data_IF_354480023711
#
_entry.id   IF_354480023711
#
_cell.length_a   1.000
_cell.length_b   1.000
_cell.length_c   1.000
_cell.angle_alpha   90.00
_cell.angle_beta   90.00
_cell.angle_gamma   90.00
#
_symmetry.space_group_name_H-M   'P 1'
#
loop_
_entity.id
_entity.type
_entity.pdbx_description
1 polymer ?
#
# COMPACT_ATOMS: atom_id res chain seq x y z
N UNK A 1 -40.28 4.28 61.33
CA UNK A 1 -38.82 3.41 61.10
C UNK A 1 -38.54 2.09 60.42
N UNK A 2 -38.64 2.38 59.19
CA UNK A 2 -38.05 1.37 57.56
C UNK A 2 -37.66 1.66 56.37
N UNK A 3 -36.41 2.20 57.07
CA UNK A 3 -35.51 2.71 55.57
C UNK A 3 -34.25 1.74 55.80
N UNK A 4 -33.68 1.18 56.55
CA UNK A 4 -32.22 0.11 56.09
C UNK A 4 -32.42 -0.79 55.13
N UNK A 5 -33.52 -1.48 54.68
CA UNK A 5 -33.19 -2.68 53.86
C UNK A 5 -33.06 -2.52 52.57
N UNK A 6 -34.01 -1.23 51.95
CA UNK A 6 -34.70 -0.84 50.73
C UNK A 6 -32.81 -0.45 50.20
N UNK A 7 -32.49 0.26 50.64
CA UNK A 7 -31.00 1.13 50.54
C UNK A 7 -29.64 -0.11 49.60
N UNK A 8 -29.18 -1.00 50.78
CA UNK A 8 -28.94 -2.25 49.89
C UNK A 8 -29.25 -3.30 48.70
N UNK A 9 -30.26 -3.57 48.79
CA UNK A 9 -31.23 -4.02 47.91
C UNK A 9 -31.36 -3.30 46.32
N UNK A 10 -31.04 -1.71 46.53
CA UNK A 10 -31.38 -0.73 45.34
C UNK A 10 -29.84 -0.55 45.01
N UNK A 11 -28.94 -0.58 45.71
CA UNK A 11 -27.21 -0.73 45.65
C UNK A 11 -26.69 -2.37 44.67
N UNK A 12 -27.27 -2.97 44.97
CA UNK A 12 -27.31 -4.26 44.82
C UNK A 12 -28.07 -4.26 42.79
N UNK A 13 -28.97 -3.65 42.80
CA UNK A 13 -29.71 -3.77 41.47
C UNK A 13 -28.63 -3.09 40.85
N UNK A 14 -28.63 -2.22 41.22
CA UNK A 14 -27.40 -0.78 40.22
C UNK A 14 -26.51 -1.51 39.80
N UNK A 15 -25.98 -2.09 40.98
CA UNK A 15 -24.51 -3.18 40.11
C UNK A 15 -24.44 -3.78 39.77
N UNK A 16 -25.39 -4.86 39.54
CA UNK A 16 -25.81 -5.81 38.42
C UNK A 16 -25.93 -5.28 37.46
N UNK A 17 -27.04 -4.18 37.28
CA UNK A 17 -27.05 -3.69 36.09
C UNK A 17 -25.95 -2.98 35.46
N UNK A 18 -24.90 -1.82 35.89
CA UNK A 18 -23.59 -2.35 35.45
C UNK A 18 -22.81 -2.71 34.86
N UNK A 19 -22.88 -3.83 35.93
CA UNK A 19 -22.55 -5.50 35.39
C UNK A 19 -22.55 -5.81 34.03
N UNK A 20 -23.68 -6.27 33.63
CA UNK A 20 -24.27 -5.93 32.60
C UNK A 20 -24.31 -5.63 31.31
N UNK A 21 -24.20 -4.24 31.41
CA UNK A 21 -23.82 -3.24 30.67
C UNK A 21 -22.44 -2.98 30.38
N UNK A 22 -21.42 -3.86 31.27
CA UNK A 22 -19.96 -3.70 31.10
C UNK A 22 -20.09 -5.40 30.09
N UNK A 23 -20.86 -5.86 30.62
CA UNK A 23 -20.57 -7.73 29.15
C UNK A 23 -20.86 -7.00 28.31
N UNK A 24 -22.38 -6.30 28.18
CA UNK A 24 -23.05 -6.11 26.73
C UNK A 24 -21.18 -4.90 25.93
N UNK A 25 -20.66 -4.40 26.34
CA UNK A 25 -19.61 -3.24 26.42
C UNK A 25 -18.79 -4.15 25.53
N UNK A 26 -18.16 -5.63 26.30
CA UNK A 26 -16.87 -6.50 26.51
C UNK A 26 -17.41 -6.85 24.66
N UNK A 27 -18.64 -7.58 24.34
CA UNK A 27 -18.90 -8.50 23.49
C UNK A 27 -19.09 -7.77 22.40
N UNK A 28 -19.98 -6.40 22.80
CA UNK A 28 -19.43 -5.59 20.95
C UNK A 28 -18.24 -5.08 20.90
N UNK A 29 -17.20 -5.19 21.92
CA UNK A 29 -15.84 -4.98 21.45
C UNK A 29 -14.97 -6.25 20.89
N UNK A 30 -15.40 -7.25 21.22
CA UNK A 30 -15.02 -8.26 20.77
C UNK A 30 -15.36 -8.96 19.51
N UNK A 31 -16.75 -8.33 19.45
CA UNK A 31 -17.48 -8.75 17.74
C UNK A 31 -16.59 -7.85 16.72
N UNK A 32 -16.18 -6.14 17.32
CA UNK A 32 -15.48 -5.46 16.73
C UNK A 32 -14.29 -5.68 16.40
N UNK A 33 -13.50 -6.35 17.38
CA UNK A 33 -12.73 -7.07 16.84
C UNK A 33 -12.25 -8.30 16.00
N UNK A 34 -13.20 -8.75 15.80
CA UNK A 34 -13.61 -10.03 15.06
C UNK A 34 -13.83 -9.35 13.65
N UNK A 35 -15.00 -8.38 13.42
CA UNK A 35 -15.25 -7.63 12.23
C UNK A 35 -13.86 -6.97 11.82
N UNK A 36 -12.81 -6.44 12.49
CA UNK A 36 -11.53 -5.92 11.72
C UNK A 36 -10.61 -6.98 11.26
N UNK A 37 -10.59 -8.19 12.01
CA UNK A 37 -9.79 -9.43 11.93
C UNK A 37 -10.39 -9.84 10.09
N UNK A 38 -11.57 -10.17 10.30
CA UNK A 38 -12.18 -10.77 8.67
C UNK A 38 -12.17 -9.71 8.12
N UNK A 39 -12.17 -8.90 8.20
CA UNK A 39 -11.78 -7.37 6.77
C UNK A 39 -10.29 -7.61 6.64
N UNK A 40 -9.48 -7.95 7.46
CA UNK A 40 -7.84 -8.28 7.28
C UNK A 40 -7.76 -8.79 6.27
N UNK A 41 -8.22 -10.31 7.19
CA UNK A 41 -8.10 -11.53 5.92
C UNK A 41 -8.84 -11.53 4.60
N UNK A 42 -9.94 -10.79 4.24
CA UNK A 42 -10.91 -10.58 3.09
C UNK A 42 -9.90 -9.83 2.23
N UNK A 43 -9.08 -8.57 2.78
CA UNK A 43 -8.32 -7.94 2.37
C UNK A 43 -6.97 -8.60 1.73
N UNK A 44 -6.23 -9.34 2.63
CA UNK A 44 -5.00 -10.21 2.16
C UNK A 44 -5.51 -10.75 1.16
N UNK A 45 -6.69 -11.76 0.95
CA UNK A 45 -6.78 -12.53 -0.24
C UNK A 45 -7.19 -11.93 -1.30
N UNK A 46 -7.39 -11.01 -1.59
CA UNK A 46 -7.53 -9.85 -2.83
C UNK A 46 -6.22 -9.64 -2.92
N UNK A 47 -5.39 -8.84 -1.84
CA UNK A 47 -3.86 -8.90 -2.26
C UNK A 47 -3.36 -10.04 -2.69
N UNK A 48 -3.35 -11.08 -2.39
CA UNK A 48 -2.73 -12.25 -3.03
C UNK A 48 -2.98 -12.51 -4.41
N UNK A 49 -4.27 -12.82 -4.96
CA UNK A 49 -4.94 -12.91 -6.07
C UNK A 49 -4.62 -11.56 -6.97
N UNK A 50 -4.38 -10.46 -6.42
CA UNK A 50 -3.68 -9.29 -7.81
C UNK A 50 -2.44 -9.41 -7.73
N UNK A 51 -1.35 -9.91 -6.89
CA UNK A 51 -0.22 -10.04 -7.12
C UNK A 51 -0.15 -11.28 -7.52
N UNK A 52 -0.76 -12.60 -7.75
CA UNK A 52 -0.41 -13.79 -8.84
C UNK A 52 -1.03 -13.44 -10.10
N UNK A 53 -2.25 -12.44 -10.31
CA UNK A 53 -2.26 -11.69 -11.58
C UNK A 53 -0.86 -10.89 -12.17
N UNK A 54 -0.57 -10.18 -11.62
CA UNK A 54 0.48 -9.76 -12.06
C UNK A 54 1.91 -10.44 -12.22
N UNK A 55 1.80 -11.51 -11.70
CA UNK A 55 3.64 -11.90 -11.60
C UNK A 55 3.32 -12.94 -12.87
N UNK A 56 1.63 -13.18 -12.89
CA UNK A 56 1.62 -13.52 -14.38
C UNK A 56 1.74 -12.77 -15.24
N UNK A 57 1.31 -11.64 -15.70
CA UNK A 57 1.37 -10.94 -16.52
C UNK A 57 2.95 -10.36 -16.81
N UNK A 58 3.62 -10.36 -16.20
CA UNK A 58 5.29 -10.01 -15.80
C UNK A 58 5.99 -11.41 -16.30
N UNK A 59 5.14 -12.53 -16.28
CA UNK A 59 5.74 -13.80 -16.75
C UNK A 59 5.65 -13.62 -18.14
N UNK A 60 4.64 -13.19 -18.64
CA UNK A 60 4.11 -13.06 -20.06
C UNK A 60 4.84 -12.21 -20.27
N UNK A 61 5.42 -11.11 -20.04
CA UNK A 61 5.89 -10.19 -21.28
C UNK A 61 7.59 -10.37 -20.99
N UNK A 62 7.93 -10.89 -19.86
CA UNK A 62 9.43 -12.04 -20.05
C UNK A 62 9.58 -12.32 -21.02
N UNK A 63 9.06 -13.58 -20.86
CA UNK A 63 8.57 -14.51 -22.21
C UNK A 63 8.65 -13.99 -23.73
N UNK A 64 8.09 -12.96 -23.86
CA UNK A 64 7.41 -11.82 -25.08
C UNK A 64 8.91 -11.42 -25.15
N UNK A 65 9.74 -10.84 -24.25
CA UNK A 65 11.16 -9.87 -24.55
C UNK A 65 12.09 -11.24 -24.81
N UNK A 66 11.86 -12.29 -24.32
CA UNK A 66 12.95 -13.06 -24.44
C UNK A 66 12.74 -13.97 -26.46
N UNK A 67 11.51 -13.88 -26.32
CA UNK A 67 10.91 -14.63 -27.88
C UNK A 67 11.32 -13.33 -28.91
N UNK A 68 11.15 -11.91 -28.54
CA UNK A 68 11.94 -11.33 -29.52
C UNK A 68 13.37 -11.39 -29.63
N UNK A 69 13.97 -11.41 -28.28
CA UNK A 69 15.67 -11.57 -28.22
C UNK A 69 16.37 -12.25 -28.83
N UNK A 70 15.27 -13.79 -29.15
CA UNK A 70 15.70 -14.52 -30.18
C UNK A 70 15.43 -14.70 -31.10
N UNK A 71 15.14 -13.92 -32.03
CA UNK A 71 14.54 -13.14 -32.83
C UNK A 71 15.13 -12.37 -33.70
N UNK A 72 16.28 -11.62 -32.83
CA UNK A 72 17.32 -10.61 -33.29
C UNK A 72 18.62 -11.77 -33.21
N UNK A 73 18.86 -12.69 -32.48
CA UNK A 73 20.12 -13.17 -32.38
C UNK A 73 19.66 -14.55 -33.81
N UNK A 74 18.41 -14.79 -33.94
CA UNK A 74 18.51 -15.68 -34.57
C UNK A 74 19.06 -15.32 -36.07
N UNK A 75 19.30 -14.66 -36.88
CA UNK A 75 19.83 -13.82 -37.83
C UNK A 75 21.50 -13.83 -38.14
N UNK A 76 21.51 -12.77 -37.03
CA UNK A 76 22.46 -12.66 -36.74
C UNK A 76 23.96 -13.97 -36.70
N UNK A 77 23.38 -15.01 -35.65
CA UNK A 77 24.44 -16.24 -35.87
C UNK A 77 25.06 -16.41 -36.93
N UNK A 78 23.68 -17.27 -38.14
CA UNK A 78 23.95 -17.37 -39.11
C UNK A 78 24.87 -16.80 -40.07
N UNK A 79 24.64 -15.37 -40.20
CA UNK A 79 25.99 -14.75 -40.67
C UNK A 79 26.97 -14.75 -40.14
N UNK A 80 27.39 -14.53 -39.26
CA UNK A 80 28.40 -14.88 -38.56
C UNK A 80 29.44 -16.25 -38.86
N UNK A 81 27.97 -17.09 -39.11
CA UNK A 81 28.96 -18.96 -39.24
C UNK A 81 29.27 -18.59 -40.80
N UNK A 82 28.00 -17.76 -42.15
CA UNK A 82 28.32 -18.07 -43.55
C UNK A 82 29.84 -17.21 -43.76
N UNK A 83 30.04 -15.93 -42.86
CA UNK A 83 31.36 -14.96 -43.05
C UNK A 83 32.61 -16.29 -42.76
N UNK A 84 32.20 -17.03 -41.37
CA UNK A 84 33.65 -17.77 -41.35
C UNK A 84 33.73 -19.11 -42.44
N UNK A 85 32.85 -19.32 -42.90
CA UNK A 85 32.37 -20.47 -43.89
C UNK A 85 33.07 -19.77 -45.44
N UNK A 86 32.84 -18.58 -45.98
CA UNK A 86 33.21 -17.83 -46.85
C UNK A 86 34.71 -17.16 -46.93
N UNK A 87 35.06 -17.40 -45.54
CA UNK A 87 36.49 -16.75 -45.76
C UNK A 87 36.26 -15.37 -45.48
N UNK A 88 34.84 -14.78 -45.28
CA UNK A 88 34.87 -13.38 -45.39
C UNK A 88 35.31 -12.41 -44.26
N UNK A 89 36.03 -11.11 -43.95
CA UNK A 89 36.17 -10.89 -42.91
C UNK A 89 34.94 -9.57 -42.15
N UNK A 90 34.52 -9.76 -41.40
CA UNK A 90 33.43 -8.76 -40.90
C UNK A 90 33.77 -7.31 -41.23
N UNK A 91 33.46 -6.50 -41.30
CA UNK A 91 33.97 -4.99 -41.16
C UNK A 91 34.22 -4.84 -39.68
N UNK A 92 34.92 -4.10 -39.37
CA UNK A 92 35.49 -3.47 -37.92
C UNK A 92 33.79 -2.89 -37.19
N UNK A 93 33.20 -2.39 -38.10
CA UNK A 93 31.80 -1.21 -37.53
C UNK A 93 30.66 -3.03 -37.13
N UNK A 94 30.98 -3.56 -37.91
CA UNK A 94 29.91 -4.73 -38.10
C UNK A 94 30.19 -5.59 -36.38
N UNK A 95 31.43 -5.81 -36.93
CA UNK A 95 32.21 -6.67 -35.41
C UNK A 95 31.57 -6.09 -34.38
N UNK A 96 31.83 -5.00 -33.58
CA UNK A 96 31.25 -3.93 -33.11
C UNK A 96 30.18 -3.59 -32.91
N UNK A 97 28.97 -3.31 -33.55
CA UNK A 97 27.61 -3.72 -33.58
C UNK A 97 27.28 -5.10 -33.23
N UNK A 98 27.51 -6.15 -33.72
CA UNK A 98 27.29 -7.66 -33.29
C UNK A 98 27.42 -7.80 -31.78
N UNK A 99 28.44 -7.12 -31.54
CA UNK A 99 28.85 -7.66 -29.89
C UNK A 99 28.25 -6.70 -28.90
N UNK A 100 28.12 -5.40 -29.36
CA UNK A 100 27.29 -4.59 -28.83
C UNK A 100 25.42 -5.02 -28.54
N UNK A 101 25.12 -5.66 -29.79
CA UNK A 101 23.36 -6.23 -29.39
C UNK A 101 23.31 -7.45 -28.55
N UNK A 102 25.06 -8.24 -28.71
CA UNK A 102 24.83 -9.57 -27.32
C UNK A 102 24.85 -8.97 -26.56
N UNK A 103 25.90 -8.17 -25.99
CA UNK A 103 25.61 -7.17 -24.46
C UNK A 103 24.66 -6.89 -24.17
N UNK A 104 23.68 -5.99 -24.72
CA UNK A 104 22.29 -6.00 -24.65
C UNK A 104 21.64 -6.97 -24.29
N UNK A 105 21.20 -7.60 -25.29
CA UNK A 105 20.54 -8.78 -24.97
C UNK A 105 21.01 -9.39 -23.04
N UNK A 106 22.12 -9.95 -23.08
CA UNK A 106 22.45 -10.35 -21.86
C UNK A 106 22.55 -9.49 -20.55
N UNK A 107 22.60 -8.06 -20.81
CA UNK A 107 22.42 -6.88 -19.93
C UNK A 107 20.57 -7.64 -19.17
N UNK A 108 19.95 -7.21 -20.73
CA UNK A 108 18.67 -7.19 -20.85
C UNK A 108 18.06 -8.31 -19.59
N UNK A 109 19.04 -9.77 -20.22
CA UNK A 109 18.02 -11.35 -19.81
C UNK A 109 18.60 -11.01 -18.18
N UNK A 110 19.65 -10.91 -18.02
CA UNK A 110 20.08 -10.99 -16.38
C UNK A 110 18.86 -10.05 -15.38
N UNK A 111 18.15 -8.93 -15.89
CA UNK A 111 17.86 -8.20 -15.25
C UNK A 111 15.71 -9.01 -15.46
N UNK A 112 15.57 -9.51 -16.00
CA UNK A 112 14.10 -10.09 -16.58
C UNK A 112 13.85 -11.28 -15.43
N UNK A 113 14.94 -11.54 -14.69
CA UNK A 113 13.71 -12.52 -13.57
C UNK A 113 13.87 -11.17 -12.38
N UNK A 114 14.80 -10.28 -12.46
CA UNK A 114 14.56 -9.80 -11.50
C UNK A 114 13.25 -8.71 -10.90
N UNK A 115 12.79 -8.47 -12.48
CA UNK A 115 11.15 -7.93 -12.69
C UNK A 115 10.25 -8.59 -11.90
N UNK A 116 9.89 -10.34 -11.96
CA UNK A 116 9.04 -11.01 -11.06
C UNK A 116 8.86 -10.88 -9.95
N UNK A 117 9.92 -10.32 -9.60
CA UNK A 117 10.24 -10.37 -7.99
C UNK A 117 9.72 -9.06 -7.36
N UNK A 118 9.64 -7.72 -8.31
CA UNK A 118 9.31 -6.58 -7.68
C UNK A 118 7.83 -6.72 -6.84
N UNK A 119 7.60 -6.73 -5.77
CA UNK A 119 6.49 -6.60 -4.89
C UNK A 119 5.69 -5.34 -5.09
N UNK A 120 4.54 -5.01 -5.56
CA UNK A 120 4.04 -3.59 -6.20
C UNK A 120 3.27 -3.53 -4.85
N UNK A 121 3.60 -4.28 -3.53
CA UNK A 121 2.83 -3.62 -2.27
C UNK A 121 3.95 -3.35 -1.25
N UNK A 122 3.96 -2.37 -0.46
CA UNK A 122 4.42 -1.98 0.66
C UNK A 122 5.47 -3.09 1.07
N UNK A 123 7.09 -3.77 0.91
CA UNK A 123 7.74 -4.55 1.54
C UNK A 123 7.29 -4.43 3.19
N UNK A 124 6.94 -4.03 4.14
CA UNK A 124 6.28 -3.98 5.75
C UNK A 124 4.68 -3.29 5.36
N UNK A 125 4.24 -4.09 5.60
CA UNK A 125 2.58 -3.68 6.05
C UNK A 125 2.50 -2.97 7.58
N UNK A 126 3.39 -3.56 8.70
CA UNK A 126 3.38 -3.19 9.61
C UNK A 126 4.18 -1.39 9.78
N UNK A 127 5.31 -1.32 9.01
CA UNK A 127 5.70 -0.42 9.07
C UNK A 127 5.09 0.76 8.65
N UNK A 128 4.00 0.22 7.24
CA UNK A 128 3.34 0.96 6.04
C UNK A 128 2.28 1.72 7.50
N UNK A 129 1.67 0.57 8.03
CA UNK A 129 0.58 1.27 9.29
C UNK A 129 1.18 2.07 10.16
N UNK A 130 2.25 1.78 10.35
CA UNK A 130 2.74 3.00 11.36
C UNK A 130 3.28 3.88 10.71
N UNK A 131 3.68 4.52 9.72
CA UNK A 131 3.67 5.59 9.12
C UNK A 131 2.59 6.33 8.40
N UNK A 132 1.29 5.50 8.35
CA UNK A 132 -0.17 5.80 8.37
C UNK A 132 -0.31 6.52 9.52
N UNK A 133 0.02 5.95 10.49
CA UNK A 133 -0.70 6.51 12.23
C UNK A 133 0.18 7.66 12.46
N UNK A 134 0.96 7.26 11.79
CA UNK A 134 1.96 8.80 12.05
C UNK A 134 1.36 10.35 11.49
N UNK A 135 0.94 10.05 10.33
CA UNK A 135 0.65 11.17 9.87
C UNK A 135 -0.86 11.46 9.66
N UNK A 136 -2.02 10.51 10.27
CA UNK A 136 -3.00 10.59 10.87
C UNK A 136 -3.22 11.55 12.32
N UNK A 137 -1.97 11.23 13.14
CA UNK A 137 -1.71 11.57 14.38
C UNK A 137 -1.77 13.68 13.62
N UNK A 138 -0.05 13.62 13.34
CA UNK A 138 -0.15 15.05 12.70
C UNK A 138 -1.18 15.80 12.13
N UNK A 139 -2.21 14.83 10.80
CA UNK A 139 -3.58 15.81 10.49
C UNK A 139 -4.20 16.42 11.06
N UNK A 140 -5.01 15.30 12.47
CA UNK A 140 -5.61 15.81 13.28
C UNK A 140 -4.76 16.76 14.25
N UNK A 141 -4.09 17.15 14.32
CA UNK A 141 -3.15 18.15 15.45
C UNK A 141 -3.63 19.31 14.50
N UNK A 142 -2.96 19.71 13.01
CA UNK A 142 -2.78 20.56 12.11
C UNK A 142 -4.43 20.75 12.01
N UNK A 143 -5.47 20.18 11.69
CA UNK A 143 -6.41 20.05 11.82
C UNK A 143 -7.48 20.91 12.74
N UNK A 144 -7.22 20.35 14.27
CA UNK A 144 -7.29 21.52 15.40
C UNK A 144 -7.07 22.65 15.73
N UNK A 145 -5.60 22.78 15.15
CA UNK A 145 -4.95 24.15 15.09
C UNK A 145 -5.73 24.98 14.14
N UNK A 146 -6.24 24.33 12.92
CA UNK A 146 -7.04 25.78 11.87
C UNK A 146 -8.25 25.88 12.59
N UNK A 147 -8.81 25.16 12.78
CA UNK A 147 -10.20 24.81 14.08
C UNK A 147 -10.06 26.25 14.72
N UNK A 148 -9.17 26.21 15.39
CA UNK A 148 -8.77 26.84 16.76
C UNK A 148 -8.88 28.75 16.16
N UNK A 149 -7.87 28.60 14.95
CA UNK A 149 -7.36 29.85 14.34
C UNK A 149 -8.81 30.24 13.87
N UNK A 150 -9.74 29.73 12.89
CA UNK A 150 -11.07 30.13 12.44
C UNK A 150 -12.05 30.70 13.47
N UNK A 151 -11.93 29.63 14.82
CA UNK A 151 -12.85 29.93 15.82
C UNK A 151 -12.34 32.09 15.84
N UNK A 152 -11.12 31.74 16.81
CA UNK A 152 -10.49 33.17 16.79
C UNK A 152 -10.47 34.27 16.10
N UNK A 153 -10.56 34.38 14.50
CA UNK A 153 -10.93 35.07 13.67
C UNK A 153 -12.67 35.09 13.36
N UNK A 154 -13.26 34.40 13.89
CA UNK A 154 -15.36 34.59 13.70
C UNK A 154 -15.49 35.05 14.98
N UNK A 155 -14.57 34.96 16.06
CA UNK A 155 -15.14 36.16 17.79
C UNK A 155 -14.13 37.22 17.30
N UNK A 156 -13.13 38.00 16.63
CA UNK A 156 -12.99 39.01 16.10
C UNK A 156 -13.69 39.22 14.99
N UNK A 157 -13.99 39.00 14.50
CA UNK A 157 -15.34 39.56 13.20
C UNK A 157 -16.26 39.90 14.04
N UNK A 158 -17.09 39.29 15.27
CA UNK A 158 -18.11 39.29 15.79
C UNK A 158 -17.77 40.62 16.33
N UNK A 159 -16.82 40.94 17.28
CA UNK A 159 -16.75 41.93 17.91
C UNK A 159 -16.16 43.28 17.78
N UNK A 160 -15.62 43.58 15.80
CA UNK A 160 -15.61 44.35 15.13
C UNK A 160 -17.20 44.65 14.50
N UNK A 161 -18.01 43.42 14.21
CA UNK A 161 -19.65 43.89 13.83
C UNK A 161 -20.28 44.34 14.78
N UNK A 162 -19.92 44.37 16.14
CA UNK A 162 -20.99 44.83 17.05
C UNK A 162 -20.40 46.01 17.72
N UNK A 163 -19.64 46.53 17.39
CA UNK A 163 -18.83 47.73 17.39
C UNK A 163 -19.10 48.52 15.96
N UNK A 164 -19.71 48.22 15.28
CA UNK A 164 -20.25 48.63 13.96
C UNK A 164 -21.41 48.88 13.95
N UNK A 165 -22.71 47.88 14.55
CA UNK A 165 -24.36 48.34 15.19
C UNK A 165 -24.16 49.46 16.16
N UNK A 166 -23.04 49.70 16.99
CA UNK A 166 -23.23 50.87 17.93
C UNK A 166 -23.30 52.21 17.17
N UNK A 167 -23.19 52.38 15.84
CA UNK A 167 -22.97 54.20 15.23
C UNK A 167 -24.18 53.61 14.18
#
# INVERSE_FOLDING_TARGET
MQQPKQEPSLRQSVIETREQQLEMVQLDGARGREAIVRERHSIEAVRRTVREERCRQRRQWIHQIKEMNAKFQEPVRPLAEERKKNCEQATAKEDVAERALAAEIETIEEYLPKLISLEDIPVNPEETDIIRRQFDEVFTQEVQTYLASAEEEQTRNERLGRGLEVY
#
